data_IF_303767380546
#
_entry.id   IF_303767380546
#
_cell.length_a   1.000
_cell.length_b   1.000
_cell.length_c   1.000
_cell.angle_alpha   90.00
_cell.angle_beta   90.00
_cell.angle_gamma   90.00
#
_symmetry.space_group_name_H-M   'P 1'
#
loop_
_entity.id
_entity.type
_entity.pdbx_description
1 polymer ?
#
# COMPACT_ATOMS: atom_id res chain seq x y z
N UNK A 1 12.09 -0.59 5.08
CA UNK A 1 13.28 -0.91 4.59
C UNK A 1 13.60 -0.51 3.27
N UNK A 2 14.92 -0.29 3.95
CA UNK A 2 15.43 -0.38 2.31
C UNK A 2 16.45 -1.10 2.42
N UNK A 3 16.78 -2.18 1.16
CA UNK A 3 17.55 -3.00 0.90
C UNK A 3 17.68 -3.22 -0.43
N UNK A 4 19.19 -2.87 -0.85
CA UNK A 4 20.43 -3.03 -2.09
C UNK A 4 21.01 -4.02 -2.11
N UNK A 5 20.85 -4.66 -3.41
CA UNK A 5 21.45 -5.95 -3.63
C UNK A 5 21.96 -6.13 -4.62
N UNK A 6 23.15 -6.40 -5.04
CA UNK A 6 24.28 -6.67 -6.44
C UNK A 6 24.69 -7.59 -6.84
N UNK A 7 24.00 -8.16 -7.65
CA UNK A 7 24.50 -9.36 -8.46
C UNK A 7 25.31 -9.50 -9.53
N UNK A 8 26.78 -10.66 -9.84
CA UNK A 8 26.97 -10.69 -11.07
C UNK A 8 27.08 -10.85 -12.04
N UNK A 9 25.29 -11.38 -12.59
CA UNK A 9 24.43 -11.81 -13.74
C UNK A 9 23.16 -11.32 -13.18
N UNK A 10 22.57 -10.81 -14.31
CA UNK A 10 20.88 -10.97 -14.28
C UNK A 10 20.56 -12.45 -13.98
N UNK A 11 20.72 -13.48 -13.42
CA UNK A 11 20.51 -14.69 -13.76
C UNK A 11 19.12 -14.91 -12.30
N UNK A 12 18.06 -14.84 -12.43
CA UNK A 12 16.93 -15.06 -11.65
C UNK A 12 17.58 -16.47 -10.69
N UNK A 13 17.07 -16.16 -9.51
CA UNK A 13 17.63 -17.02 -8.52
C UNK A 13 19.70 -17.06 -8.07
N UNK A 14 20.42 -16.32 -8.62
CA UNK A 14 21.74 -16.01 -8.09
C UNK A 14 21.36 -15.22 -6.33
N UNK A 15 22.35 -15.79 -5.32
CA UNK A 15 22.72 -15.16 -4.39
C UNK A 15 23.22 -13.78 -4.99
N UNK A 16 23.12 -12.88 -3.43
CA UNK A 16 23.30 -11.30 -3.73
C UNK A 16 24.63 -11.74 -3.45
N UNK A 17 25.39 -11.06 -4.51
CA UNK A 17 27.34 -11.18 -4.01
C UNK A 17 27.26 -9.94 -2.82
N UNK A 18 26.40 -8.85 -2.98
CA UNK A 18 26.65 -7.92 -1.55
C UNK A 18 25.41 -6.80 -1.77
N UNK A 19 25.17 -7.11 0.09
CA UNK A 19 23.82 -6.01 0.64
C UNK A 19 24.26 -5.07 1.48
N UNK A 20 23.28 -4.24 1.28
CA UNK A 20 23.27 -3.12 1.70
C UNK A 20 22.40 -2.63 2.41
N UNK A 21 21.48 -1.73 3.75
CA UNK A 21 20.65 -1.18 4.37
C UNK A 21 20.85 0.36 4.21
N UNK A 22 22.07 0.66 4.15
CA UNK A 22 21.96 2.40 3.95
C UNK A 22 21.42 2.99 2.93
N UNK A 23 21.41 3.90 2.93
CA UNK A 23 20.49 5.41 2.13
C UNK A 23 21.43 5.31 0.69
N UNK A 24 22.70 5.38 0.82
CA UNK A 24 23.81 5.83 0.26
C UNK A 24 24.92 4.53 0.18
N UNK A 25 25.06 3.25 -0.16
CA UNK A 25 25.73 2.19 -0.08
C UNK A 25 27.08 2.62 -1.33
N UNK A 26 28.59 2.22 -0.88
CA UNK A 26 29.16 1.82 -0.93
C UNK A 26 29.74 0.59 -1.84
N UNK A 27 29.78 -0.13 -2.77
CA UNK A 27 30.34 -1.42 -2.77
C UNK A 27 31.64 -1.61 -3.72
N UNK A 28 32.73 -2.02 -3.20
CA UNK A 28 33.66 -2.64 -3.45
C UNK A 28 33.14 -3.47 -4.57
N UNK A 29 33.32 -3.26 -5.92
CA UNK A 29 33.31 -4.38 -7.11
C UNK A 29 34.62 -4.13 -7.99
N UNK A 30 34.98 -6.02 -8.15
CA UNK A 30 36.11 -5.99 -9.45
C UNK A 30 35.48 -5.13 -11.04
N UNK A 31 35.83 -4.85 -12.11
CA UNK A 31 35.56 -4.67 -12.93
C UNK A 31 34.84 -5.98 -13.65
N UNK A 32 33.70 -5.25 -14.23
CA UNK A 32 32.69 -6.22 -15.19
C UNK A 32 31.08 -5.34 -14.83
N UNK A 33 30.03 -6.24 -15.36
CA UNK A 33 28.54 -6.19 -15.64
C UNK A 33 27.93 -6.47 -14.14
N UNK A 34 26.78 -5.55 -13.84
CA UNK A 34 26.41 -6.01 -12.27
C UNK A 34 24.89 -5.55 -12.73
N UNK A 35 24.03 -6.12 -11.56
CA UNK A 35 22.96 -5.89 -11.70
C UNK A 35 22.06 -5.40 -10.25
N UNK A 36 21.73 -4.48 -9.85
CA UNK A 36 21.74 -3.08 -8.30
C UNK A 36 20.08 -3.49 -8.68
N UNK A 37 19.73 -4.13 -7.53
CA UNK A 37 18.39 -4.58 -7.19
C UNK A 37 18.22 -3.52 -5.67
N UNK A 38 17.09 -3.06 -5.94
CA UNK A 38 16.93 -2.12 -4.79
C UNK A 38 15.40 -2.71 -4.60
N UNK A 39 15.07 -2.84 -2.61
CA UNK A 39 14.08 -3.07 -2.89
C UNK A 39 13.45 -2.00 -1.54
N UNK A 40 12.20 -1.47 -1.74
CA UNK A 40 11.45 -1.00 -0.77
C UNK A 40 10.29 -0.78 -0.48
N UNK A 41 10.10 -1.55 0.32
CA UNK A 41 8.38 -1.32 1.26
C UNK A 41 7.77 -2.39 0.17
N UNK A 42 8.44 -3.41 0.04
CA UNK A 42 8.09 -4.27 -1.19
C UNK A 42 8.11 -4.09 -2.57
N UNK A 43 8.42 -3.07 -3.20
CA UNK A 43 8.36 -2.49 -4.38
C UNK A 43 10.27 -3.02 -4.77
N UNK A 44 10.26 -3.52 -5.94
CA UNK A 44 11.47 -4.13 -6.37
C UNK A 44 12.14 -3.55 -7.48
N UNK A 45 12.95 -3.22 -7.67
CA UNK A 45 13.55 -2.92 -9.35
C UNK A 45 15.26 -2.61 -8.90
N UNK A 46 15.49 -3.18 -10.35
CA UNK A 46 16.44 -3.47 -11.05
C UNK A 46 17.43 -2.63 -11.87
N UNK A 47 18.42 -2.32 -11.93
CA UNK A 47 19.31 -1.28 -12.23
C UNK A 47 20.47 -2.04 -13.23
N UNK A 48 20.64 -2.35 -14.59
CA UNK A 48 22.23 -2.69 -15.18
C UNK A 48 23.14 -1.85 -14.71
N UNK A 49 24.30 -2.07 -14.54
CA UNK A 49 25.27 -1.22 -14.74
C UNK A 49 26.37 -1.81 -15.22
N UNK A 50 27.75 -1.24 -15.09
CA UNK A 50 28.82 -1.74 -15.67
C UNK A 50 30.33 -1.22 -14.51
N UNK A 51 31.71 -1.44 -13.57
CA UNK A 51 32.21 -0.89 -13.48
C UNK A 51 33.71 -1.01 -13.99
N UNK A 52 34.13 -0.02 -13.98
CA UNK A 52 35.57 -0.18 -14.63
C UNK A 52 36.82 -0.10 -13.81
N UNK A 53 38.16 -0.88 -14.42
CA UNK A 53 38.95 -0.86 -13.27
C UNK A 53 39.21 0.91 -12.98
N UNK A 54 39.50 1.05 -11.92
CA UNK A 54 40.25 2.22 -11.27
C UNK A 54 39.27 3.48 -11.30
N UNK A 55 38.18 3.02 -11.98
CA UNK A 55 36.66 3.98 -11.95
C UNK A 55 36.13 4.12 -10.85
N UNK A 56 35.30 5.18 -10.26
CA UNK A 56 34.23 4.99 -9.14
C UNK A 56 33.31 5.28 -10.42
N UNK A 57 32.30 4.16 -10.29
CA UNK A 57 31.20 4.62 -11.08
C UNK A 57 29.90 4.88 -9.87
N UNK A 58 29.05 6.02 -10.20
CA UNK A 58 27.98 6.55 -9.72
C UNK A 58 26.69 6.14 -10.27
N UNK A 59 25.47 5.50 -9.53
CA UNK A 59 24.53 4.59 -10.03
C UNK A 59 23.68 5.61 -8.90
N UNK A 60 22.53 6.47 -9.54
CA UNK A 60 21.39 6.99 -9.16
C UNK A 60 20.39 6.46 -9.42
N UNK A 61 19.80 6.06 -8.77
CA UNK A 61 18.26 4.99 -8.80
C UNK A 61 17.49 5.64 -8.50
N UNK A 62 16.28 5.56 -8.96
CA UNK A 62 14.67 5.63 -9.04
C UNK A 62 13.73 4.70 -8.81
N UNK A 63 13.51 4.47 -7.57
CA UNK A 63 12.07 3.55 -7.41
C UNK A 63 10.50 3.73 -7.83
N UNK A 64 10.30 5.36 -8.51
CA UNK A 64 9.33 5.54 -9.10
C UNK A 64 8.13 5.53 -8.11
N UNK A 65 8.01 5.77 -6.90
CA UNK A 65 7.18 5.31 -6.02
C UNK A 65 6.75 6.55 -5.62
N UNK A 66 5.38 6.58 -4.86
CA UNK A 66 4.77 7.57 -3.73
C UNK A 66 3.68 6.82 -2.88
N UNK A 67 3.51 7.63 -2.03
CA UNK A 67 2.57 7.07 -0.56
C UNK A 67 1.34 7.81 -0.53
N UNK A 68 0.61 6.94 0.12
CA UNK A 68 -1.37 7.28 0.30
C UNK A 68 -1.42 6.46 1.48
N UNK A 69 -1.90 7.72 1.95
CA UNK A 69 -2.94 7.57 3.59
C UNK A 69 -4.17 7.68 2.93
N UNK A 70 -4.48 6.99 3.27
CA UNK A 70 -6.39 6.50 3.61
C UNK A 70 -6.72 6.53 4.95
N UNK A 71 -8.41 7.00 4.93
CA UNK A 71 -8.68 6.97 6.19
C UNK A 71 -10.45 7.05 5.64
N UNK A 72 -10.89 7.34 6.97
CA UNK A 72 -12.44 6.79 6.42
C UNK A 72 -13.30 7.82 7.45
N UNK A 73 -14.36 8.23 7.30
CA UNK A 73 -15.74 9.32 7.56
C UNK A 73 -16.67 8.87 7.95
N UNK A 74 -17.58 9.01 9.02
CA UNK A 74 -18.77 8.58 8.79
C UNK A 74 -19.42 9.79 7.72
N UNK A 75 -19.49 10.81 7.82
CA UNK A 75 -20.25 12.12 6.99
C UNK A 75 -18.84 12.99 6.29
N UNK A 76 -19.24 13.77 5.12
CA UNK A 76 -18.16 14.43 4.20
C UNK A 76 -17.85 15.65 5.15
N UNK A 77 -16.75 16.09 5.38
CA UNK A 77 -15.98 16.89 6.73
C UNK A 77 -16.41 16.26 8.11
N UNK A 78 -16.40 15.35 8.40
CA UNK A 78 -16.70 14.49 9.45
C UNK A 78 -14.86 14.45 10.33
N UNK A 79 -14.87 13.93 11.48
CA UNK A 79 -13.68 13.54 11.79
C UNK A 79 -13.23 11.65 11.63
N UNK A 80 -12.03 11.53 11.25
CA UNK A 80 -11.82 10.18 11.18
C UNK A 80 -12.46 8.96 12.20
N UNK A 81 -12.91 8.24 11.73
CA UNK A 81 -13.71 7.22 11.95
C UNK A 81 -12.24 6.11 12.97
N UNK A 82 -12.83 6.37 14.24
CA UNK A 82 -11.78 5.39 14.98
C UNK A 82 -11.99 4.18 15.29
N UNK A 83 -12.50 3.45 13.74
CA UNK A 83 -12.91 2.13 13.82
C UNK A 83 -11.65 1.24 12.60
N UNK A 84 -12.57 0.13 13.04
CA UNK A 84 -11.40 -1.16 12.54
C UNK A 84 -11.71 -1.30 10.88
N UNK A 85 -11.41 -0.40 10.20
CA UNK A 85 -11.35 -0.29 8.56
C UNK A 85 -10.30 -1.49 8.06
N UNK A 86 -10.82 -2.23 7.07
CA UNK A 86 -9.79 -2.98 5.78
C UNK A 86 -9.55 -1.98 4.91
N UNK A 87 -8.68 -1.91 4.42
CA UNK A 87 -8.13 -1.04 3.00
C UNK A 87 -7.34 -1.94 2.48
N UNK A 88 -7.98 -1.73 0.95
CA UNK A 88 -6.95 -2.91 -0.43
C UNK A 88 -6.80 -1.86 -0.90
N UNK A 89 -5.31 -2.34 -1.52
CA UNK A 89 -5.06 -1.57 -2.60
C UNK A 89 -4.63 -2.94 -4.30
N UNK A 90 -4.95 -2.42 -5.16
CA UNK A 90 -5.38 -3.00 -6.54
C UNK A 90 -4.19 -2.08 -7.37
N UNK A 91 -3.87 -3.29 -7.83
CA UNK A 91 -3.19 -2.46 -9.50
C UNK A 91 -4.94 -2.29 -10.59
N UNK A 92 -4.89 -1.39 -11.14
CA UNK A 92 -5.56 -1.65 -12.30
C UNK A 92 -4.98 -1.73 -13.25
N UNK A 93 -4.51 -3.27 -14.01
CA UNK A 93 -4.06 -3.30 -15.51
C UNK A 93 -5.24 -3.30 -16.32
N UNK A 94 -4.38 -3.10 -18.11
CA UNK A 94 -4.79 -2.74 -19.05
C UNK A 94 -5.77 -3.58 -19.24
N UNK A 95 -6.11 -5.03 -18.85
CA UNK A 95 -6.46 -5.85 -19.62
C UNK A 95 -7.54 -6.03 -18.02
N UNK A 96 -8.22 -5.53 -17.26
CA UNK A 96 -9.27 -5.51 -16.63
C UNK A 96 -8.98 -6.96 -15.16
N UNK A 97 -7.48 -7.37 -14.89
CA UNK A 97 -7.31 -7.64 -14.05
C UNK A 97 -6.98 -6.84 -13.12
N UNK A 98 -7.50 -7.18 -12.11
CA UNK A 98 -7.54 -6.72 -10.09
C UNK A 98 -6.82 -7.47 -9.57
N UNK A 99 -5.38 -7.74 -9.63
CA UNK A 99 -4.60 -7.99 -8.28
C UNK A 99 -4.29 -7.16 -7.04
N UNK A 100 -4.85 -7.63 -6.32
CA UNK A 100 -5.02 -7.37 -4.84
C UNK A 100 -3.42 -6.84 -4.30
N UNK A 101 -2.40 -5.70 -4.41
CA UNK A 101 -1.23 -5.34 -4.13
C UNK A 101 -0.99 -5.71 -2.47
N UNK A 102 -1.97 -5.00 -1.75
CA UNK A 102 -1.91 -4.64 -0.28
C UNK A 102 -2.89 -4.41 0.19
N UNK A 103 -3.02 -4.96 1.91
CA UNK A 103 -4.21 -4.74 2.85
C UNK A 103 -3.47 -4.40 3.99
N UNK A 104 -4.21 -3.88 4.69
CA UNK A 104 -4.10 -2.92 5.72
C UNK A 104 -5.32 -2.90 6.97
N UNK A 105 -4.73 -3.20 8.10
CA UNK A 105 -6.71 -2.86 8.75
C UNK A 105 -6.08 -1.87 9.81
N UNK A 106 -6.99 -0.79 9.90
CA UNK A 106 -7.04 0.22 11.39
C UNK A 106 -7.99 1.42 11.12
N UNK A 107 -7.73 2.44 11.76
CA UNK A 107 -8.32 3.78 11.36
C UNK A 107 -7.65 4.46 10.10
N UNK A 108 -6.87 4.15 10.08
CA UNK A 108 -5.88 4.81 9.09
C UNK A 108 -4.79 3.85 8.45
N UNK A 109 -4.37 3.97 7.12
CA UNK A 109 -3.46 2.87 6.44
C UNK A 109 -2.71 3.92 5.38
N UNK A 110 -1.20 3.33 5.38
CA UNK A 110 -0.19 4.54 4.55
C UNK A 110 0.15 3.30 3.79
N UNK A 111 -0.01 3.32 2.71
CA UNK A 111 0.45 2.75 1.33
C UNK A 111 1.79 2.91 1.19
N UNK A 112 3.11 2.88 0.60
CA UNK A 112 4.04 2.68 -0.13
C UNK A 112 3.44 2.12 -1.41
N UNK A 113 3.61 3.21 -2.73
CA UNK A 113 3.46 2.01 -3.98
C UNK A 113 4.33 2.41 -5.09
N UNK A 114 4.05 1.79 -6.35
CA UNK A 114 4.87 1.97 -7.25
C UNK A 114 3.74 3.16 -8.18
N UNK A 115 4.44 4.16 -8.83
CA UNK A 115 3.92 5.08 -9.52
C UNK A 115 2.75 4.38 -10.25
N UNK A 116 1.83 4.93 -10.79
CA UNK A 116 0.74 4.36 -11.83
C UNK A 116 -0.71 4.65 -11.60
N UNK A 117 -1.62 3.97 -12.01
CA UNK A 117 -3.30 3.67 -11.38
C UNK A 117 -3.78 2.78 -10.69
N UNK A 118 -4.02 3.23 -9.43
CA UNK A 118 -4.47 2.25 -8.37
C UNK A 118 -5.78 2.53 -8.32
N UNK A 119 -6.31 1.38 -8.01
CA UNK A 119 -8.21 1.01 -7.19
C UNK A 119 -7.59 0.88 -6.00
N UNK A 120 -8.20 1.97 -4.76
CA UNK A 120 -7.93 1.74 -3.25
C UNK A 120 -9.70 1.63 -3.20
N UNK A 121 -10.18 0.59 -2.05
CA UNK A 121 -11.21 0.75 -1.54
C UNK A 121 -11.26 0.12 0.13
N UNK A 122 -11.85 0.57 0.55
CA UNK A 122 -12.19 0.41 1.97
C UNK A 122 -13.71 -0.42 2.48
N UNK A 123 -13.30 -1.07 3.03
CA UNK A 123 -14.22 -1.79 4.09
C UNK A 123 -14.43 -1.46 5.13
N UNK A 124 -15.99 -1.44 5.66
CA UNK A 124 -16.11 -1.41 7.23
C UNK A 124 -17.55 -2.55 7.28
N UNK A 125 -17.46 -3.56 8.11
CA UNK A 125 -18.40 -4.78 7.97
C UNK A 125 -18.96 -4.95 6.55
N UNK A 126 -20.15 -4.27 6.37
CA UNK A 126 -21.04 -5.01 4.77
C UNK A 126 -20.83 -3.84 3.61
N UNK A 127 -20.35 -2.62 4.43
CA UNK A 127 -20.11 -1.29 3.71
C UNK A 127 -18.92 -1.21 3.26
N UNK A 128 -18.77 -0.94 2.05
CA UNK A 128 -17.40 -1.21 0.77
C UNK A 128 -17.47 0.42 -0.31
N UNK A 129 -16.40 0.79 0.04
CA UNK A 129 -16.00 2.14 -1.02
C UNK A 129 -15.04 2.19 -2.26
N UNK A 130 -15.14 2.30 -3.04
CA UNK A 130 -13.75 2.13 -4.27
C UNK A 130 -13.30 3.21 -4.85
N UNK A 131 -12.21 3.79 -4.62
CA UNK A 131 -12.00 5.04 -5.93
C UNK A 131 -10.71 4.34 -6.51
N UNK A 132 -10.63 4.95 -7.60
CA UNK A 132 -9.18 4.97 -8.66
C UNK A 132 -8.21 6.22 -8.47
N UNK A 133 -7.43 5.98 -8.14
CA UNK A 133 -6.21 7.27 -8.07
C UNK A 133 -4.96 6.79 -8.58
N UNK A 134 -4.31 7.80 -9.56
CA UNK A 134 -3.08 8.38 -10.17
C UNK A 134 -2.22 8.39 -8.77
N UNK A 135 -1.18 7.71 -8.67
CA UNK A 135 0.13 7.77 -7.84
C UNK A 135 1.01 8.62 -8.66
N UNK A 136 1.91 9.47 -8.81
CA UNK A 136 2.89 9.81 -9.89
C UNK A 136 4.17 9.67 -8.89
N UNK A 137 5.26 9.33 -9.17
CA UNK A 137 6.73 9.21 -8.43
C UNK A 137 6.66 10.60 -7.53
N UNK A 138 6.95 10.36 -6.06
CA UNK A 138 7.60 11.59 -5.40
C UNK A 138 6.04 11.83 -4.53
N UNK A 139 5.09 11.33 -4.73
CA UNK A 139 3.67 11.85 -4.24
C UNK A 139 3.45 11.40 -2.89
N UNK A 140 2.82 12.21 -2.20
CA UNK A 140 2.44 12.00 -0.64
C UNK A 140 0.82 12.34 -0.83
N UNK A 141 -0.41 11.27 -0.82
CA UNK A 141 -1.80 11.69 -1.34
C UNK A 141 -2.24 11.38 -0.24
N UNK A 142 -3.48 11.96 0.74
CA UNK A 142 -4.25 11.60 1.03
C UNK A 142 -6.07 11.17 0.56
N UNK A 143 -6.38 10.29 0.62
CA UNK A 143 -7.82 10.21 0.14
C UNK A 143 -8.61 9.40 1.78
N UNK A 144 -9.89 10.51 1.91
CA UNK A 144 -10.69 10.03 3.08
C UNK A 144 -12.14 9.43 2.14
N UNK A 145 -12.71 8.43 2.73
CA UNK A 145 -13.86 7.92 2.48
C UNK A 145 -14.74 7.96 2.87
N UNK A 146 -15.78 8.31 2.79
CA UNK A 146 -17.19 8.83 3.10
C UNK A 146 -17.87 7.81 3.33
N UNK A 147 -18.33 7.10 4.23
CA UNK A 147 -19.15 6.12 4.11
C UNK A 147 -20.82 6.50 4.41
N UNK A 148 -20.85 7.55 4.40
CA UNK A 148 -22.29 8.47 4.60
C UNK A 148 -22.68 7.40 5.92
N UNK A 149 -22.79 7.37 6.68
CA UNK A 149 -23.21 6.43 7.93
C UNK A 149 -24.50 7.38 8.75
N UNK A 150 -25.69 6.72 9.26
CA UNK A 150 -26.41 7.00 9.72
C UNK A 150 -25.68 6.37 11.49
N UNK A 151 -26.97 7.19 12.24
CA UNK A 151 -26.80 6.79 13.96
C UNK A 151 -28.12 6.49 14.24
N UNK A 152 -28.26 5.31 14.25
CA UNK A 152 -29.32 4.64 15.38
C UNK A 152 -29.32 4.38 16.87
N UNK A 153 -30.01 5.27 17.00
CA UNK A 153 -30.02 4.95 18.74
C UNK A 153 -31.05 4.38 19.52
N UNK A 154 -31.22 3.35 20.15
CA UNK A 154 -31.88 2.62 20.78
C UNK A 154 -32.08 2.70 22.13
N UNK A 155 -33.61 3.02 22.72
CA UNK A 155 -33.85 3.34 24.11
C UNK A 155 -34.95 2.15 24.14
N UNK A 156 -34.84 1.48 25.45
CA UNK A 156 -35.66 0.50 25.94
C UNK A 156 -36.56 1.32 27.32
N UNK A 157 -37.65 0.89 27.57
CA UNK A 157 -38.48 1.63 28.82
C UNK A 157 -38.47 -0.24 29.53
N UNK A 158 -37.94 -0.92 29.09
CA UNK A 158 -38.10 -2.48 30.26
C UNK A 158 -36.78 -2.02 31.07
N UNK A 159 -36.74 -2.88 32.07
CA UNK A 159 -35.72 -3.28 32.91
C UNK A 159 -35.25 -4.21 32.26
N UNK A 160 -33.39 -4.16 31.70
CA UNK A 160 -32.85 -5.38 30.74
C UNK A 160 -32.35 -6.16 32.05
N UNK A 161 -33.38 -7.37 31.94
CA UNK A 161 -32.91 -9.04 32.32
C UNK A 161 -31.42 -9.52 31.93
N UNK A 162 -30.64 -10.05 32.92
CA UNK A 162 -29.56 -10.07 32.52
C UNK A 162 -29.18 -10.22 31.12
N UNK A 163 -29.44 -10.42 29.99
CA UNK A 163 -29.28 -10.73 29.04
C UNK A 163 -30.38 -10.49 27.89
N UNK A 164 -30.11 -9.30 27.48
CA UNK A 164 -30.88 -8.92 26.10
C UNK A 164 -29.83 -8.91 24.69
N UNK A 165 -29.85 -10.00 23.90
CA UNK A 165 -29.67 -9.79 23.03
C UNK A 165 -30.51 -8.93 21.60
N UNK A 166 -29.46 -7.85 21.14
CA UNK A 166 -29.77 -7.38 20.17
C UNK A 166 -29.35 -7.47 18.96
N UNK A 167 -30.05 -7.78 17.61
CA UNK A 167 -29.92 -8.55 16.61
C UNK A 167 -30.56 -7.46 15.67
N UNK A 168 -29.42 -6.78 15.00
CA UNK A 168 -29.65 -6.10 13.46
C UNK A 168 -29.21 -6.61 12.31
N UNK A 169 -31.06 -7.05 11.89
CA UNK A 169 -31.10 -8.08 10.87
C UNK A 169 -30.93 -6.93 9.64
N UNK A 170 -30.40 -7.78 8.43
CA UNK A 170 -30.51 -6.76 7.26
C UNK A 170 -32.18 -6.92 6.82
N UNK A 171 -32.65 -5.35 6.06
CA UNK A 171 -33.71 -5.58 5.39
C UNK A 171 -33.33 -6.28 4.21
N UNK A 172 -34.53 -7.18 3.33
CA UNK A 172 -34.36 -7.92 1.82
C UNK A 172 -34.61 -6.48 1.21
N UNK A 173 -33.72 -5.98 0.32
CA UNK A 173 -34.63 -5.11 -0.49
C UNK A 173 -35.30 -5.30 -1.34
N UNK A 174 -36.40 -4.67 -1.17
CA UNK A 174 -37.42 -4.36 -2.07
C UNK A 174 -37.17 -4.28 -3.53
N UNK A 175 -36.91 -5.07 -4.12
CA UNK A 175 -37.05 -4.73 -5.75
C UNK A 175 -38.47 -3.76 -6.17
#
# INVERSE_FOLDING_TARGET
DLLHAVFSDPATGAEPLLESTEANPVFPLPNGKYTLQTTHHGVVRRFPFSVSADETAHLTVSLNMGYLSLSAVARKGGQPLAADITYFVSRLQSQGGTGTLMRQRGAQAVFALPAGHVRVSARLGRASKSRDIAVAPGDTLEYRFNFALGVLRIQTNAPLAETALLEILPQPNRT
#
